data_IF_103581907540
#
_entry.id   IF_103581907540
#
_cell.length_a   1.000
_cell.length_b   1.000
_cell.length_c   1.000
_cell.angle_alpha   90.00
_cell.angle_beta   90.00
_cell.angle_gamma   90.00
#
_symmetry.space_group_name_H-M   'P 1'
#
loop_
_entity.id
_entity.type
_entity.pdbx_description
1 polymer ?
#
# COMPACT_ATOMS: atom_id res chain seq x y z
N UNK A 1 -19.33 20.39 4.42
CA UNK A 1 -18.33 18.98 3.74
C UNK A 1 -18.33 17.92 4.36
N UNK A 2 -18.76 16.64 3.33
CA UNK A 2 -19.40 15.46 4.10
C UNK A 2 -18.12 14.72 4.43
N UNK A 3 -17.87 14.41 5.20
CA UNK A 3 -16.62 13.43 6.18
C UNK A 3 -16.69 12.34 4.79
N UNK A 4 -15.49 11.94 4.76
CA UNK A 4 -15.36 10.68 4.00
C UNK A 4 -14.69 9.75 5.16
N UNK A 5 -15.39 9.01 5.83
CA UNK A 5 -14.45 8.20 6.95
C UNK A 5 -12.75 7.72 6.32
N UNK A 6 -13.09 6.99 5.18
CA UNK A 6 -12.24 6.27 4.72
C UNK A 6 -10.70 7.11 4.50
N UNK A 7 -10.98 8.32 3.80
CA UNK A 7 -10.14 9.36 3.94
C UNK A 7 -9.17 9.99 5.00
N UNK A 8 -10.37 10.11 6.27
CA UNK A 8 -9.64 10.43 7.56
C UNK A 8 -8.85 9.12 7.94
N UNK A 9 -9.01 7.59 7.74
CA UNK A 9 -8.44 6.50 8.42
C UNK A 9 -7.48 6.48 7.63
N UNK A 10 -6.80 6.98 6.39
CA UNK A 10 -5.59 6.89 5.23
C UNK A 10 -5.08 7.66 5.68
N UNK A 11 -5.87 9.01 6.24
CA UNK A 11 -4.53 9.83 7.27
C UNK A 11 -3.38 9.30 7.92
N UNK A 12 -3.86 8.23 9.16
CA UNK A 12 -3.52 7.39 9.88
C UNK A 12 -2.62 6.31 9.28
N UNK A 13 -2.89 5.67 8.62
CA UNK A 13 -2.33 4.81 7.42
C UNK A 13 -1.36 5.30 6.57
N UNK A 14 -0.61 6.29 6.42
CA UNK A 14 0.29 6.91 5.46
C UNK A 14 1.19 6.15 5.23
N UNK A 15 2.34 6.56 4.09
CA UNK A 15 3.30 5.56 3.97
C UNK A 15 4.38 5.35 4.95
N UNK A 16 4.47 6.14 5.91
CA UNK A 16 5.20 6.11 6.76
C UNK A 16 5.17 4.81 7.93
N UNK A 17 3.56 4.56 7.93
CA UNK A 17 3.13 3.32 8.54
C UNK A 17 3.14 2.12 7.44
N UNK A 18 3.33 2.43 6.11
CA UNK A 18 3.55 0.82 5.46
C UNK A 18 4.63 0.68 5.57
N UNK A 19 5.58 1.72 5.10
CA UNK A 19 7.16 1.50 5.35
C UNK A 19 7.43 0.70 6.60
N UNK A 20 7.57 1.27 7.40
CA UNK A 20 7.48 0.90 9.24
C UNK A 20 6.50 -0.86 9.12
N UNK A 21 5.55 -1.13 8.58
CA UNK A 21 4.64 -2.29 8.99
C UNK A 21 5.64 -3.13 7.98
N UNK A 22 5.73 -2.88 7.00
CA UNK A 22 6.79 -3.68 5.85
C UNK A 22 7.59 -4.00 6.36
N UNK A 23 8.63 -3.37 7.05
CA UNK A 23 10.13 -3.78 7.84
C UNK A 23 9.75 -4.63 9.12
N UNK A 24 8.71 -4.55 10.01
CA UNK A 24 8.61 -5.12 11.12
C UNK A 24 8.13 -6.61 10.88
N UNK A 25 7.20 -6.63 9.58
CA UNK A 25 6.40 -7.87 8.91
C UNK A 25 7.83 -8.11 8.58
N UNK A 26 8.40 -8.16 8.04
CA UNK A 26 9.79 -8.90 6.85
C UNK A 26 8.58 -9.05 5.29
N UNK A 27 7.69 -7.95 5.25
CA UNK A 27 6.99 -7.56 3.85
C UNK A 27 7.58 -6.76 2.95
N UNK A 28 7.06 -6.88 1.98
CA UNK A 28 7.17 -5.96 0.95
C UNK A 28 5.90 -4.59 0.93
N UNK A 29 6.61 -3.20 1.00
CA UNK A 29 5.44 -2.07 0.63
C UNK A 29 4.54 -2.31 -0.26
N UNK A 30 4.60 -2.57 -1.20
CA UNK A 30 3.60 -3.00 -2.38
C UNK A 30 2.50 -4.53 -1.91
N UNK A 31 3.22 -5.50 -1.10
CA UNK A 31 2.18 -6.39 -0.37
C UNK A 31 1.60 -5.96 0.23
N UNK A 32 1.94 -5.29 1.52
CA UNK A 32 1.62 -4.71 3.10
C UNK A 32 0.35 -3.71 2.44
N UNK A 33 0.50 -2.48 1.52
CA UNK A 33 -0.42 -1.74 1.09
C UNK A 33 -1.44 -2.23 0.08
N UNK A 34 -0.88 -3.45 -0.83
CA UNK A 34 -2.28 -4.17 -1.01
C UNK A 34 -3.46 -4.76 -0.28
N UNK A 35 -2.36 -5.31 1.35
CA UNK A 35 -3.27 -5.86 2.15
C UNK A 35 -4.19 -4.78 2.61
N UNK A 36 -3.53 -3.36 2.74
CA UNK A 36 -4.57 -2.30 3.49
C UNK A 36 -5.47 -2.02 2.97
N UNK A 37 -5.21 -1.81 1.35
CA UNK A 37 -6.02 -1.80 0.33
C UNK A 37 -7.77 -2.07 0.28
N UNK A 38 -7.86 -3.49 0.71
CA UNK A 38 -8.80 -4.74 1.01
C UNK A 38 -9.31 -4.54 2.32
N UNK A 39 -8.41 -4.34 3.48
CA UNK A 39 -8.39 -4.83 4.48
C UNK A 39 -9.22 -3.26 5.65
N UNK A 40 -8.62 -1.79 4.96
CA UNK A 40 -9.46 -0.84 4.94
C UNK A 40 -11.37 -0.75 4.99
N UNK A 41 -11.74 -1.10 3.65
CA UNK A 41 -13.02 -1.38 2.89
C UNK A 41 -13.48 -2.29 3.84
N UNK A 42 -13.19 -3.61 4.19
CA UNK A 42 -13.48 -4.76 4.69
C UNK A 42 -13.99 -3.99 6.39
N UNK A 43 -13.25 -3.63 6.98
CA UNK A 43 -13.23 -3.30 8.48
C UNK A 43 -14.30 -2.01 8.73
N UNK A 44 -14.01 -1.12 7.60
CA UNK A 44 -15.23 0.51 7.98
C UNK A 44 -16.20 -0.30 7.57
N UNK A 45 -16.41 -1.49 6.46
CA UNK A 45 -18.27 -2.29 6.28
C UNK A 45 -18.36 -2.65 7.89
N UNK A 46 -17.48 -3.57 8.15
CA UNK A 46 -17.93 -4.11 9.53
C UNK A 46 -17.90 -3.75 10.50
N UNK A 47 -17.48 -2.33 10.82
CA UNK A 47 -17.95 -1.30 11.90
C UNK A 47 -19.28 -0.58 11.17
N UNK A 48 -19.56 0.19 10.37
CA UNK A 48 -21.01 0.18 9.70
C UNK A 48 -21.99 -0.72 10.39
N UNK A 49 -22.24 -2.06 9.48
CA UNK A 49 -23.11 -3.39 10.38
C UNK A 49 -23.08 -3.56 11.16
N UNK A 50 -22.28 -3.46 12.46
CA UNK A 50 -22.20 -3.68 13.54
C UNK A 50 -22.34 -2.49 14.73
N UNK A 51 -23.18 -1.21 14.01
CA UNK A 51 -22.70 -0.24 15.25
C UNK A 51 -24.40 -0.42 16.11
N UNK A 52 -25.17 -1.53 16.02
CA UNK A 52 -26.42 -2.40 16.96
C UNK A 52 -25.18 -2.80 18.10
N UNK A 53 -24.21 -3.09 18.00
CA UNK A 53 -23.33 -4.03 19.00
C UNK A 53 -22.73 -2.65 20.16
N UNK A 54 -23.42 -2.78 21.39
CA UNK A 54 -23.05 -1.39 21.95
C UNK A 54 -21.15 -1.71 22.53
N UNK A 55 -20.57 -2.96 22.18
CA UNK A 55 -19.16 -3.21 22.51
C UNK A 55 -18.43 -2.40 21.05
N UNK A 56 -19.03 -2.11 20.05
CA UNK A 56 -18.24 -1.52 19.01
C UNK A 56 -18.50 -0.16 19.03
N UNK A 57 -19.37 0.74 19.67
CA UNK A 57 -19.87 1.99 19.54
C UNK A 57 -18.93 2.45 20.88
N UNK A 58 -19.12 2.06 22.49
CA UNK A 58 -18.00 2.03 23.30
C UNK A 58 -16.78 1.91 22.44
N UNK A 59 -16.43 0.67 21.95
CA UNK A 59 -14.67 0.64 21.30
C UNK A 59 -14.11 1.76 20.96
N UNK A 60 -15.19 2.54 20.14
CA UNK A 60 -15.36 3.72 18.51
C UNK A 60 -15.18 4.91 19.94
N UNK A 61 -15.48 5.34 20.46
CA UNK A 61 -16.15 6.85 21.67
C UNK A 61 -15.00 6.69 22.63
N UNK A 62 -14.71 4.99 23.21
CA UNK A 62 -13.65 5.13 24.25
C UNK A 62 -11.94 5.16 23.17
N UNK A 63 -11.67 5.00 22.25
CA UNK A 63 -10.61 5.36 21.66
C UNK A 63 -9.39 6.19 21.98
N UNK A 64 -10.07 7.54 21.76
CA UNK A 64 -9.26 8.48 22.25
C UNK A 64 -8.40 8.72 23.69
N UNK A 65 -8.78 8.18 24.35
CA UNK A 65 -8.22 7.82 26.01
C UNK A 65 -7.37 6.41 26.07
N UNK A 66 -7.39 5.96 25.04
CA UNK A 66 -6.75 4.43 24.79
C UNK A 66 -5.37 4.50 24.08
N UNK A 67 -4.84 5.36 23.68
CA UNK A 67 -3.25 5.85 22.93
C UNK A 67 -3.10 4.87 21.72
N UNK A 68 -4.68 4.42 21.38
CA UNK A 68 -4.33 3.20 20.54
C UNK A 68 -3.61 3.63 18.82
N UNK A 69 -3.80 5.09 18.40
CA UNK A 69 -3.40 5.70 17.04
C UNK A 69 -1.85 5.97 17.54
N UNK A 70 -1.42 6.20 19.19
CA UNK A 70 0.15 6.55 19.31
C UNK A 70 1.31 5.53 19.15
N UNK A 71 0.55 4.02 18.95
CA UNK A 71 1.37 2.50 19.07
C UNK A 71 0.40 1.36 18.37
N UNK A 72 0.25 1.81 16.46
CA UNK A 72 -0.63 0.97 16.13
C UNK A 72 0.09 -0.14 15.83
N UNK A 73 1.40 0.25 15.47
CA UNK A 73 2.06 -0.97 15.04
C UNK A 73 2.64 -2.07 16.02
N UNK A 74 3.21 -1.34 17.16
CA UNK A 74 3.26 -2.27 18.66
C UNK A 74 2.29 -2.76 19.11
N UNK A 75 0.79 -2.37 19.01
CA UNK A 75 -0.43 -2.63 19.44
C UNK A 75 -0.97 -4.48 18.64
N UNK A 76 -0.16 -4.67 17.28
CA UNK A 76 -0.88 -5.33 16.24
C UNK A 76 -1.26 -6.57 16.49
N UNK A 77 -1.05 -7.31 17.41
CA UNK A 77 -1.54 -8.55 18.20
C UNK A 77 -2.49 -8.67 19.38
N UNK A 78 -1.83 -7.79 20.55
CA UNK A 78 -1.95 -7.60 21.80
C UNK A 78 -3.15 -7.00 22.47
N UNK A 79 -3.80 -5.63 21.62
CA UNK A 79 -4.69 -4.19 21.84
C UNK A 79 -6.34 -5.53 22.51
N UNK A 80 -6.71 -5.42 23.52
CA UNK A 80 -7.52 -6.18 23.71
C UNK A 80 -9.52 -5.61 23.05
N UNK A 81 -8.85 -4.36 23.05
CA UNK A 81 -10.45 -3.35 22.40
C UNK A 81 -10.27 -3.62 20.72
N UNK A 82 -8.92 -3.70 20.43
CA UNK A 82 -8.82 -4.38 18.36
C UNK A 82 -9.50 -5.89 18.76
N UNK A 83 -9.11 -6.40 19.51
CA UNK A 83 -9.56 -7.80 19.39
C UNK A 83 -11.16 -8.34 19.93
N UNK A 84 -11.32 -7.58 20.66
CA UNK A 84 -13.12 -7.59 20.93
C UNK A 84 -14.10 -7.34 19.99
N UNK A 85 -13.23 -6.01 18.47
CA UNK A 85 -14.12 -5.41 17.76
C UNK A 85 -13.95 -6.49 16.55
N UNK A 86 -12.72 -7.07 16.16
CA UNK A 86 -12.63 -7.69 15.65
C UNK A 86 -13.06 -9.00 15.55
N UNK A 87 -13.56 -9.63 16.71
CA UNK A 87 -14.28 -10.51 17.16
C UNK A 87 -16.22 -10.29 16.84
N UNK A 88 -16.20 -8.83 17.20
CA UNK A 88 -17.61 -8.68 17.41
C UNK A 88 -17.83 -8.23 15.71
N UNK A 89 -17.06 -7.93 14.97
CA UNK A 89 -17.36 -7.44 13.53
C UNK A 89 -17.04 -8.92 12.50
N UNK A 90 -16.64 -9.71 12.64
CA UNK A 90 -16.14 -10.52 12.10
C UNK A 90 -16.20 -12.23 12.65
N UNK A 91 -16.01 -11.96 13.96
CA UNK A 91 -16.23 -13.39 14.51
C UNK A 91 -15.43 -14.41 14.32
N UNK A 92 -16.23 -15.54 13.37
CA UNK A 92 -15.53 -16.93 13.08
C UNK A 92 -14.92 -16.37 11.56
N UNK A 93 -15.37 -15.63 10.98
CA UNK A 93 -14.86 -15.18 9.41
C UNK A 93 -13.12 -14.67 9.41
N UNK A 94 -12.69 -14.16 10.45
CA UNK A 94 -11.57 -13.79 10.94
C UNK A 94 -10.12 -14.44 9.76
N UNK A 95 -10.22 -16.06 10.03
CA UNK A 95 -8.82 -16.93 9.56
C UNK A 95 -9.62 -16.57 7.62
N UNK A 96 -11.02 -17.07 7.86
CA UNK A 96 -11.06 -16.73 6.23
C UNK A 96 -10.47 -15.08 5.45
N UNK A 97 -10.99 -13.99 6.27
CA UNK A 97 -10.17 -12.87 5.56
C UNK A 97 -8.99 -12.72 5.47
N UNK A 98 -8.14 -13.00 6.75
CA UNK A 98 -7.14 -13.21 6.99
C UNK A 98 -6.27 -13.93 5.56
N UNK A 99 -6.74 -15.32 4.64
CA UNK A 99 -6.71 -15.96 4.05
C UNK A 99 -6.55 -15.02 2.40
N UNK A 100 -7.89 -14.33 2.65
CA UNK A 100 -7.84 -13.88 1.61
C UNK A 100 -7.21 -13.04 0.83
N UNK A 101 -6.56 -12.22 1.75
CA UNK A 101 -6.32 -10.90 2.27
C UNK A 101 -4.49 -11.00 1.81
N UNK A 102 -3.84 -12.29 2.28
CA UNK A 102 -2.85 -12.63 2.21
C UNK A 102 -2.84 -13.53 0.45
N UNK A 103 -3.51 -14.15 -0.04
CA UNK A 103 -3.53 -14.58 -1.43
C UNK A 103 -3.65 -13.28 -2.21
N UNK A 104 -4.91 -12.59 -2.03
CA UNK A 104 -4.74 -10.84 -2.84
C UNK A 104 -3.38 -10.08 -2.97
N UNK A 105 -3.16 -10.22 -1.40
CA UNK A 105 -1.72 -9.00 -1.42
C UNK A 105 0.40 -10.11 -1.28
N UNK A 106 0.08 -10.97 -1.22
CA UNK A 106 1.21 -11.84 -1.45
C UNK A 106 1.84 -11.80 -0.11
N UNK A 107 1.37 -11.02 1.42
CA UNK A 107 1.70 -11.47 2.77
C UNK A 107 1.63 -12.45 3.40
N UNK A 108 2.33 -12.87 3.98
CA UNK A 108 1.90 -14.35 4.76
C UNK A 108 0.62 -13.78 5.83
N UNK A 109 0.43 -15.55 6.30
CA UNK A 109 -1.04 -15.02 7.16
C UNK A 109 -1.06 -14.04 8.13
N UNK A 110 0.34 -14.56 9.23
CA UNK A 110 0.54 -13.85 10.36
C UNK A 110 0.64 -12.39 10.12
N UNK A 111 1.32 -12.01 8.85
CA UNK A 111 1.20 -10.55 8.67
C UNK A 111 0.01 -9.88 8.10
N UNK A 112 -0.90 -10.57 7.26
CA UNK A 112 -2.35 -10.21 7.55
C UNK A 112 -3.06 -10.06 7.96
N UNK A 113 -3.09 -10.86 9.31
CA UNK A 113 -3.41 -10.58 10.81
C UNK A 113 -2.97 -9.57 11.52
N UNK A 114 -1.91 -9.32 11.28
CA UNK A 114 -1.09 -8.22 12.11
C UNK A 114 -1.33 -6.72 11.28
N UNK A 115 -1.62 -6.68 10.27
CA UNK A 115 -2.27 -5.69 9.20
C UNK A 115 -3.54 -5.51 9.58
N UNK A 116 -4.31 -6.48 9.69
CA UNK A 116 -6.18 -6.60 10.03
C UNK A 116 -5.98 -6.04 11.49
N UNK A 117 -5.57 -6.27 12.49
CA UNK A 117 -5.07 -5.75 13.77
C UNK A 117 -4.95 -4.09 13.62
N UNK A 118 -3.86 -3.46 12.90
CA UNK A 118 -3.41 -2.33 13.03
C UNK A 118 -4.54 -1.34 11.93
N UNK A 119 -5.30 -2.32 11.23
CA UNK A 119 -6.23 -1.30 10.42
C UNK A 119 -7.12 -1.16 11.26
N UNK A 120 -7.53 -1.79 11.70
CA UNK A 120 -8.71 -1.72 13.05
C UNK A 120 -8.83 -1.03 13.72
N UNK A 121 -7.58 -0.94 14.49
CA UNK A 121 -6.85 0.08 15.16
C UNK A 121 -6.98 1.72 14.99
N UNK A 122 -6.60 2.09 13.58
CA UNK A 122 -6.54 2.98 13.29
C UNK A 122 -7.84 2.97 12.67
N UNK A 123 -8.97 2.56 12.44
CA UNK A 123 -10.47 3.00 11.85
C UNK A 123 -10.88 3.68 13.07
N UNK A 124 -10.71 2.27 14.37
CA UNK A 124 -11.52 3.01 15.42
C UNK A 124 -11.05 3.92 16.32
N UNK A 125 -9.69 3.93 16.30
CA UNK A 125 -9.11 5.70 16.75
C UNK A 125 -9.50 6.79 16.05
N UNK A 126 -9.20 6.67 14.30
CA UNK A 126 -9.36 7.66 14.02
C UNK A 126 -11.00 7.90 13.89
N UNK A 127 -11.79 7.45 13.71
CA UNK A 127 -13.45 7.73 14.19
C UNK A 127 -13.36 8.13 15.56
N UNK A 128 -12.97 7.39 16.54
CA UNK A 128 -13.37 7.89 17.85
C UNK A 128 -12.46 9.12 18.21
N UNK A 129 -11.75 9.65 17.64
CA UNK A 129 -11.03 10.79 18.00
C UNK A 129 -11.75 11.74 16.87
N UNK A 130 -12.93 11.68 15.90
CA UNK A 130 -12.78 12.59 15.26
C UNK A 130 -14.81 13.12 16.01
N UNK A 131 -14.86 11.73 16.37
CA UNK A 131 -16.17 11.81 17.01
C UNK A 131 -15.92 12.73 18.78
N UNK A 132 -14.98 12.44 19.55
CA UNK A 132 -14.83 13.25 20.41
C UNK A 132 -14.01 14.45 19.92
N UNK A 133 -13.69 15.02 18.82
CA UNK A 133 -13.31 16.73 18.77
C UNK A 133 -15.23 17.34 18.16
N UNK A 134 -15.49 16.23 17.77
CA UNK A 134 -17.10 16.95 16.93
C UNK A 134 -18.13 16.66 18.02
N UNK A 135 -17.93 16.32 19.63
CA UNK A 135 -18.97 15.93 20.45
C UNK A 135 -20.38 15.12 20.26
N UNK A 136 -19.36 13.91 19.46
CA UNK A 136 -20.70 13.18 18.22
C UNK A 136 -20.74 12.21 20.13
N UNK A 137 -22.26 11.55 19.84
CA UNK A 137 -22.66 10.59 20.65
C UNK A 137 -22.82 9.35 19.42
N UNK A 138 -23.12 8.01 20.69
CA UNK A 138 -22.99 6.61 19.85
C UNK A 138 -24.07 6.88 18.51
N UNK A 139 -25.43 7.75 18.71
CA UNK A 139 -26.10 7.84 17.84
C UNK A 139 -25.68 8.68 16.31
N UNK A 140 -25.08 9.91 16.31
CA UNK A 140 -24.11 10.00 15.42
C UNK A 140 -23.18 9.58 15.12
N UNK A 141 -22.53 8.75 15.87
CA UNK A 141 -21.52 8.14 14.82
C UNK A 141 -22.35 6.27 14.38
N UNK A 142 -23.23 6.14 15.10
CA UNK A 142 -23.56 5.45 14.28
C UNK A 142 -24.52 5.56 12.98
N UNK A 143 -24.75 6.74 12.94
CA UNK A 143 -25.35 7.24 11.51
C UNK A 143 -24.07 7.58 10.43
N UNK A 144 -23.25 8.47 10.88
CA UNK A 144 -21.37 8.66 10.14
C UNK A 144 -21.19 7.17 9.68
N UNK A 145 -20.78 5.98 10.28
CA UNK A 145 -20.64 4.59 9.71
C UNK A 145 -21.38 4.28 8.80
N UNK A 146 -22.84 4.32 9.14
CA UNK A 146 -24.03 4.18 8.23
C UNK A 146 -23.95 4.54 7.00
N UNK A 147 -24.01 6.46 7.08
CA UNK A 147 -23.94 6.90 5.60
C UNK A 147 -22.53 6.65 4.83
N UNK A 148 -21.68 5.62 5.27
CA UNK A 148 -20.41 5.66 4.45
C UNK A 148 -20.33 4.11 4.14
N UNK A 149 -21.69 3.34 4.16
CA UNK A 149 -21.76 2.31 3.83
C UNK A 149 -21.73 2.00 2.29
N UNK A 150 -22.06 2.86 1.73
CA UNK A 150 -22.88 2.29 0.49
C UNK A 150 -21.20 3.12 -0.70
N UNK A 151 -20.45 4.24 -0.19
CA UNK A 151 -19.25 4.14 -0.43
C UNK A 151 -18.17 3.16 -0.72
N UNK A 152 -18.08 2.21 0.81
CA UNK A 152 -17.34 1.23 0.87
C UNK A 152 -17.20 -0.01 0.44
N UNK A 153 -18.21 -0.29 -0.19
CA UNK A 153 -18.87 -1.52 -1.09
C UNK A 153 -18.50 -1.00 -2.47
N UNK A 154 -17.99 0.11 -3.29
CA UNK A 154 -17.44 0.82 -4.04
C UNK A 154 -16.19 0.65 -4.08
N UNK A 155 -15.45 0.28 -3.05
CA UNK A 155 -13.59 0.74 -3.00
C UNK A 155 -13.31 -0.86 -2.67
N UNK A 156 -14.14 -1.71 -2.80
CA UNK A 156 -13.28 -3.19 -2.69
C UNK A 156 -12.62 -3.46 -4.10
N UNK A 157 -10.98 -4.56 -4.00
CA UNK A 157 -10.76 -4.38 -5.77
C UNK A 157 -11.52 -5.52 -6.53
N UNK A 158 -11.14 -5.23 -7.80
CA UNK A 158 -12.08 -6.40 -8.75
C UNK A 158 -11.45 -7.92 -8.53
N UNK A 159 -12.52 -8.90 -8.01
CA UNK A 159 -11.83 -10.20 -7.68
C UNK A 159 -12.04 -10.52 -6.16
N UNK A 160 -12.50 -9.19 -5.73
CA UNK A 160 -12.28 -9.34 -3.71
C UNK A 160 -13.86 -9.59 -3.47
N UNK A 161 -14.55 -10.29 -2.93
CA UNK A 161 -15.99 -10.64 -2.76
C UNK A 161 -15.76 -10.48 -1.11
N UNK A 162 -16.59 -9.79 -0.30
CA UNK A 162 -16.74 -9.75 0.70
C UNK A 162 -17.83 -10.72 1.19
N UNK A 163 -19.03 -10.80 -0.05
CA UNK A 163 -19.84 -11.78 -0.05
C UNK A 163 -19.17 -13.72 -0.46
N UNK A 164 -18.39 -13.78 -1.18
CA UNK A 164 -18.30 -15.16 -1.34
C UNK A 164 -17.37 -15.44 0.35
N UNK A 165 -16.92 -14.52 0.74
CA UNK A 165 -16.37 -15.28 2.57
C UNK A 165 -17.75 -15.00 2.84
N UNK A 166 -18.88 -15.30 2.94
CA UNK A 166 -20.05 -15.33 4.03
C UNK A 166 -19.98 -13.80 4.97
N UNK A 167 -19.21 -13.09 4.42
CA UNK A 167 -19.40 -11.58 5.45
C UNK A 167 -20.54 -10.89 4.05
N UNK A 168 -20.63 -11.35 2.84
CA UNK A 168 -21.69 -10.42 2.16
C UNK A 168 -23.40 -11.01 2.55
N UNK A 169 -23.86 -10.57 3.73
CA UNK A 169 -25.55 -10.00 3.38
C UNK A 169 -25.25 -8.40 3.51
N UNK A 170 -23.91 -8.33 2.92
CA UNK A 170 -23.63 -6.29 3.31
C UNK A 170 -24.63 -5.30 1.89
N UNK A 171 -24.41 -6.14 0.77
CA UNK A 171 -24.92 -4.99 -0.39
C UNK A 171 -26.65 -5.54 -0.70
N UNK A 172 -27.67 -6.25 -0.02
CA UNK A 172 -29.20 -6.29 -0.44
C UNK A 172 -29.90 -6.27 0.71
N UNK A 173 -30.56 -5.61 1.27
CA UNK A 173 -31.09 -5.88 2.55
C UNK A 173 -32.30 -6.68 2.10
N UNK A 174 -32.09 -7.83 1.93
CA UNK A 174 -33.11 -9.31 1.94
C UNK A 174 -32.43 -10.24 3.10
N UNK A 175 -33.46 -10.12 3.98
CA UNK A 175 -33.30 -11.03 5.04
C UNK A 175 -34.13 -12.61 4.49
N UNK A 176 -33.07 -13.42 4.47
CA UNK A 176 -33.42 -14.61 4.27
C UNK A 176 -32.81 -15.64 5.18
N UNK A 177 -34.00 -16.61 5.94
CA UNK A 177 -33.55 -17.56 7.37
C UNK A 177 -32.28 -18.37 6.88
N UNK A 178 -31.39 -18.52 8.46
CA UNK A 178 -30.34 -19.36 8.44
C UNK A 178 -30.66 -20.68 8.75
N UNK A 179 -30.38 -22.13 7.53
CA UNK A 179 -30.87 -22.95 7.84
C UNK A 179 -29.35 -23.81 7.88
N UNK A 180 -28.89 -23.80 8.79
CA UNK A 180 -28.63 -25.16 9.46
C UNK A 180 -27.34 -26.53 8.32
N UNK A 181 -26.52 -26.62 9.24
CA UNK A 181 -25.47 -27.48 8.79
C UNK A 181 -25.93 -28.79 7.86
N UNK A 182 -24.84 -29.46 6.60
CA UNK A 182 -24.55 -30.32 6.51
C UNK A 182 -23.55 -30.94 5.42
N UNK A 183 -22.44 -31.11 5.75
CA UNK A 183 -21.47 -31.70 5.09
C UNK A 183 -21.92 -32.65 3.70
N UNK A 184 -21.96 -32.73 2.59
CA UNK A 184 -21.88 -34.01 1.56
C UNK A 184 -20.91 -33.96 0.75
N UNK A 185 -20.15 -34.69 0.67
CA UNK A 185 -19.26 -35.48 -0.29
C UNK A 185 -20.15 -36.01 -1.48
N UNK A 186 -20.19 -35.68 -2.63
CA UNK A 186 -20.77 -37.24 -3.39
C UNK A 186 -20.08 -37.45 -4.34
N UNK A 187 -19.63 -38.46 -5.18
CA UNK A 187 -19.16 -38.89 -5.97
C UNK A 187 -20.12 -39.51 -7.14
N UNK A 188 -19.52 -39.35 -8.18
CA UNK A 188 -20.19 -40.14 -9.11
C UNK A 188 -20.62 -41.62 -9.60
N UNK A 189 -21.73 -42.15 -9.58
CA UNK A 189 -21.67 -43.07 -10.56
C UNK A 189 -23.02 -42.98 -11.07
N UNK A 190 -22.64 -43.78 -12.41
CA UNK A 190 -23.28 -44.21 -13.36
C UNK A 190 -24.33 -44.90 -13.49
N UNK A 191 -25.31 -44.81 -13.62
CA UNK A 191 -26.59 -45.20 -14.02
C UNK A 191 -26.84 -46.62 -15.23
N UNK A 192 -27.19 -48.19 -15.12
CA UNK A 192 -27.29 -49.45 -15.39
C UNK A 192 -29.04 -49.64 -16.49
N UNK A 193 -28.32 -49.64 -17.44
CA UNK A 193 -29.54 -50.60 -17.81
C UNK A 193 -30.90 -50.96 -17.21
N UNK A 194 -32.23 -51.32 -17.69
CA UNK A 194 -32.47 -51.84 -18.42
C UNK A 194 -34.40 -51.84 -18.79
N UNK A 195 -34.87 -52.28 -19.58
CA UNK A 195 -35.91 -53.04 -20.07
C UNK A 195 -37.45 -51.88 -19.92
N UNK A 196 -37.96 -52.23 -20.90
CA UNK A 196 -39.65 -51.30 -21.04
C UNK A 196 -39.76 -51.30 -23.27
N UNK A 197 -40.08 -52.50 -23.54
CA UNK A 197 -40.51 -52.82 -24.87
C UNK A 197 -41.96 -52.42 -25.02
N UNK A 198 -42.45 -51.59 -26.14
CA UNK A 198 -43.74 -52.06 -27.19
C UNK A 198 -44.73 -51.11 -26.97
N UNK A 199 -45.09 -50.17 -27.59
CA UNK A 199 -45.38 -50.18 -29.30
C UNK A 199 -46.01 -49.28 -30.10
N UNK A 200 -46.33 -48.68 -31.20
CA UNK A 200 -47.04 -48.18 -31.94
C UNK A 200 -46.72 -46.91 -32.88
N UNK A 201 -46.54 -46.63 -34.03
CA UNK A 201 -46.08 -46.03 -35.34
C UNK A 201 -46.67 -45.03 -35.83
N UNK A 202 -45.54 -44.55 -36.46
CA UNK A 202 -46.02 -43.99 -38.09
C UNK A 202 -46.54 -42.47 -38.12
N UNK A 203 -45.79 -41.32 -38.15
CA UNK A 203 -45.74 -40.65 -39.71
C UNK A 203 -45.51 -39.48 -39.43
N UNK A 204 -44.55 -38.88 -40.04
CA UNK A 204 -44.59 -37.74 -40.51
C UNK A 204 -43.17 -36.80 -40.58
N UNK A 205 -42.04 -36.88 -41.32
CA UNK A 205 -40.70 -36.06 -41.74
C UNK A 205 -41.31 -34.36 -42.28
N UNK A 206 -40.21 -33.68 -41.06
CA UNK A 206 -40.47 -31.76 -41.49
C UNK A 206 -39.65 -31.54 -41.04
N UNK A 207 -38.45 -31.05 -42.05
CA UNK A 207 -37.77 -29.73 -42.35
C UNK A 207 -36.68 -29.61 -41.52
N UNK A 208 -35.04 -29.71 -42.36
CA UNK A 208 -34.53 -28.57 -42.52
C UNK A 208 -33.59 -28.26 -41.36
N UNK A 209 -32.42 -28.41 -41.19
CA UNK A 209 -31.37 -26.87 -40.91
C UNK A 209 -29.94 -27.40 -41.69
N UNK A 210 -29.76 -26.64 -42.51
CA UNK A 210 -28.80 -25.89 -42.91
C UNK A 210 -26.97 -26.11 -42.53
N UNK A 211 -26.31 -26.58 -43.24
CA UNK A 211 -24.76 -27.01 -43.42
C UNK A 211 -24.03 -25.54 -43.29
N UNK A 212 -22.89 -24.91 -42.49
CA UNK A 212 -22.21 -23.50 -42.39
C UNK A 212 -21.07 -23.89 -41.87
N UNK A 213 -19.99 -24.49 -43.07
CA UNK A 213 -18.53 -24.26 -42.55
C UNK A 213 -18.22 -23.90 -41.48
N UNK A 214 -16.86 -23.65 -40.76
CA UNK A 214 -15.72 -22.88 -40.29
C UNK A 214 -14.27 -24.06 -40.40
N UNK A 215 -13.78 -23.26 -41.07
CA UNK A 215 -12.02 -24.08 -41.40
C UNK A 215 -11.13 -22.99 -40.49
N UNK A 216 -10.85 -24.04 -39.34
CA UNK A 216 -9.63 -23.74 -38.61
C UNK A 216 -8.81 -25.25 -38.62
N UNK A 217 -7.88 -25.11 -38.98
CA UNK A 217 -6.56 -26.72 -39.30
C UNK A 217 -5.68 -26.25 -38.26
N UNK A 218 -5.33 -27.01 -37.52
CA UNK A 218 -4.15 -27.01 -36.39
C UNK A 218 -2.99 -26.89 -37.06
N UNK A 219 -1.95 -26.20 -36.59
CA UNK A 219 -0.61 -26.30 -36.91
C UNK A 219 0.22 -26.72 -35.33
N UNK A 220 1.21 -27.98 -35.47
CA UNK A 220 1.48 -28.59 -33.85
C UNK A 220 2.30 -27.82 -33.23
N UNK A 221 2.07 -27.64 -32.46
CA UNK A 221 3.13 -27.44 -30.78
C UNK A 221 4.18 -28.09 -30.90
N UNK A 222 5.69 -27.81 -31.83
CA UNK A 222 6.50 -28.54 -31.55
C UNK A 222 6.94 -27.74 -29.69
N UNK A 223 7.03 -26.37 -29.39
CA UNK A 223 7.06 -25.70 -28.22
C UNK A 223 6.79 -26.47 -26.99
N UNK A 224 5.30 -27.43 -26.69
CA UNK A 224 5.47 -27.80 -25.43
C UNK A 224 6.40 -28.94 -24.85
N UNK A 225 7.04 -29.48 -25.43
CA UNK A 225 8.01 -30.39 -25.08
C UNK A 225 9.57 -29.83 -25.53
N UNK A 226 9.72 -28.48 -25.92
CA UNK A 226 10.81 -27.90 -25.91
C UNK A 226 10.83 -26.99 -24.25
N UNK A 227 9.99 -26.45 -24.31
CA UNK A 227 10.71 -25.61 -23.12
C UNK A 227 10.45 -26.64 -21.21
N UNK A 228 9.95 -27.40 -21.35
CA UNK A 228 10.34 -28.38 -20.03
C UNK A 228 11.89 -28.94 -20.35
N UNK A 229 12.60 -29.32 -21.37
CA UNK A 229 13.58 -29.33 -21.73
C UNK A 229 14.55 -28.86 -21.47
N UNK A 230 14.14 -27.21 -21.69
CA UNK A 230 15.18 -25.84 -21.50
C UNK A 230 14.93 -25.77 -19.54
N UNK A 231 13.88 -25.96 -19.07
CA UNK A 231 13.79 -25.86 -17.97
C UNK A 231 14.40 -27.33 -16.88
N UNK A 232 14.58 -28.32 -17.47
CA UNK A 232 15.54 -28.83 -17.13
C UNK A 232 16.72 -28.73 -17.29
N UNK A 233 17.39 -28.68 -18.13
CA UNK A 233 18.64 -28.33 -18.39
C UNK A 233 19.24 -26.99 -17.26
N UNK A 234 18.30 -25.58 -17.85
CA UNK A 234 18.52 -24.98 -16.33
C UNK A 234 19.02 -25.13 -14.89
N UNK A 235 18.11 -25.71 -14.82
CA UNK A 235 18.22 -26.81 -13.23
C UNK A 235 19.26 -27.74 -12.90
N UNK A 236 19.89 -28.50 -13.70
CA UNK A 236 20.84 -29.03 -13.93
C UNK A 236 22.18 -28.37 -14.11
N UNK A 237 22.34 -26.76 -14.68
CA UNK A 237 23.04 -25.81 -14.70
C UNK A 237 23.05 -25.32 -13.38
N UNK A 238 22.63 -25.20 -13.02
CA UNK A 238 21.70 -24.36 -11.80
C UNK A 238 22.76 -25.11 -10.41
N UNK A 239 22.49 -26.48 -10.18
CA UNK A 239 22.64 -27.66 -9.35
C UNK A 239 24.44 -27.67 -9.66
N UNK A 240 25.00 -27.46 -11.04
CA UNK A 240 26.12 -27.74 -11.13
C UNK A 240 27.35 -26.45 -11.08
N UNK A 241 26.74 -25.64 -11.07
CA UNK A 241 27.10 -24.32 -10.41
C UNK A 241 27.24 -24.41 -9.05
N UNK A 242 26.03 -24.89 -8.37
CA UNK A 242 26.13 -25.30 -6.61
C UNK A 242 27.18 -26.23 -6.28
N UNK A 243 28.23 -26.58 -6.81
CA UNK A 243 29.02 -27.93 -6.29
C UNK A 243 30.85 -27.56 -6.38
N UNK A 244 30.73 -26.37 -7.32
CA UNK A 244 32.20 -25.64 -7.26
C UNK A 244 31.85 -24.43 -5.93
N UNK A 245 32.71 -25.08 -4.55
CA UNK A 245 33.37 -24.19 -3.61
C UNK A 245 34.32 -25.10 -2.95
N UNK A 246 35.89 -24.74 -3.38
CA UNK A 246 36.77 -24.86 -2.82
C UNK A 246 36.62 -25.35 -0.68
N UNK A 247 37.03 -25.84 -0.41
CA UNK A 247 37.00 -26.26 1.40
C UNK A 247 38.27 -25.09 1.94
N UNK A 248 38.35 -25.55 3.54
CA UNK A 248 38.66 -24.41 4.18
C UNK A 248 38.44 -22.84 4.81
N UNK A 249 38.60 -22.74 6.01
CA UNK A 249 38.65 -23.09 7.19
C UNK A 249 37.79 -23.19 8.98
N UNK A 250 37.71 -24.06 9.76
CA UNK A 250 37.48 -23.97 11.29
C UNK A 250 37.99 -23.11 11.71
N UNK A 251 37.38 -22.67 12.43
CA UNK A 251 37.24 -22.22 14.31
C UNK A 251 36.36 -22.18 14.90
N UNK A 252 35.44 -22.90 15.83
CA UNK A 252 35.39 -22.94 16.98
C UNK A 252 34.74 -22.24 18.25
N UNK A 253 33.95 -22.63 19.02
CA UNK A 253 32.97 -22.14 20.08
C UNK A 253 33.87 -21.75 21.31
N UNK A 254 33.16 -20.92 21.58
CA UNK A 254 33.02 -20.47 23.51
C UNK A 254 32.55 -19.77 24.05
N UNK A 255 30.68 -20.12 24.26
CA UNK A 255 30.26 -20.53 25.50
C UNK A 255 30.39 -19.77 26.85
N UNK A 256 29.39 -19.15 27.09
CA UNK A 256 28.74 -19.17 28.83
C UNK A 256 27.78 -18.36 29.18
N UNK A 257 26.73 -19.01 29.41
CA UNK A 257 26.17 -18.53 30.74
C UNK A 257 25.64 -16.83 31.28
N UNK A 258 24.22 -17.06 31.18
CA UNK A 258 23.18 -16.31 32.12
C UNK A 258 23.67 -15.49 33.62
N UNK A 259 22.75 -14.44 33.53
CA UNK A 259 21.91 -13.93 34.81
C UNK A 259 22.69 -13.90 35.78
N UNK A 260 23.34 -12.87 36.87
CA UNK A 260 22.83 -12.70 38.01
C UNK A 260 22.39 -10.79 38.32
N UNK A 261 20.81 -10.66 38.41
CA UNK A 261 20.23 -9.55 38.77
C UNK A 261 20.78 -9.05 40.27
N UNK A 262 21.25 -7.54 40.41
CA UNK A 262 21.39 -6.98 41.84
C UNK A 262 21.14 -5.88 41.46
N UNK A 263 19.81 -4.94 41.81
CA UNK A 263 19.80 -3.50 41.67
C UNK A 263 19.98 -2.77 42.37
N UNK A 264 20.60 -1.18 42.29
CA UNK A 264 20.94 0.06 42.88
C UNK A 264 20.86 0.95 41.65
N UNK A 265 19.99 1.57 41.87
CA UNK A 265 19.27 3.18 41.42
C UNK A 265 20.53 3.79 41.72
N UNK A 266 20.51 5.12 41.35
CA UNK A 266 20.37 6.02 39.93
C UNK A 266 21.98 6.41 39.49
N UNK A 267 21.37 6.99 38.21
CA UNK A 267 21.07 8.19 38.17
C UNK A 267 20.67 7.55 36.39
N UNK A 268 19.36 7.19 35.31
CA UNK A 268 19.00 7.82 34.39
C UNK A 268 18.96 8.88 33.78
N UNK A 269 19.58 8.66 32.96
CA UNK A 269 19.83 10.21 31.89
C UNK A 269 18.74 9.81 31.03
N UNK A 270 18.00 10.57 31.05
CA UNK A 270 16.30 10.56 30.31
C UNK A 270 17.07 10.51 28.74
N UNK A 271 17.83 9.69 27.80
CA UNK A 271 17.65 9.84 26.57
C UNK A 271 16.13 9.64 25.91
N UNK A 272 15.63 10.79 25.85
CA UNK A 272 14.06 10.57 24.93
C UNK A 272 14.47 10.01 23.60
N UNK A 273 13.91 8.84 23.15
CA UNK A 273 14.11 8.62 21.25
C UNK A 273 12.76 9.19 21.29
N UNK A 274 13.75 10.51 20.40
CA UNK A 274 12.81 11.59 19.71
C UNK A 274 12.09 10.78 18.56
N UNK A 275 10.95 10.45 18.55
CA UNK A 275 10.01 10.41 17.51
C UNK A 275 10.31 12.14 16.49
N UNK A 276 11.01 11.97 15.32
CA UNK A 276 11.20 12.99 14.98
C UNK A 276 9.72 13.57 13.89
N UNK A 277 8.76 13.74 15.04
CA UNK A 277 7.89 14.87 14.03
C UNK A 277 8.92 16.22 14.15
N UNK A 278 9.22 16.11 12.45
CA UNK A 278 10.02 17.66 12.19
C UNK A 278 9.12 18.21 12.55
N UNK A 279 9.36 19.27 13.85
CA UNK A 279 8.12 20.78 13.93
C UNK A 279 9.65 21.38 12.22
N UNK A 280 8.91 21.45 11.00
CA UNK A 280 9.24 22.22 10.11
C UNK A 280 8.52 23.65 10.26
N UNK A 281 9.85 24.81 10.59
CA UNK A 281 9.47 25.82 10.66
C UNK A 281 8.74 26.25 9.42
N UNK A 282 6.90 26.91 9.78
CA UNK A 282 6.50 27.33 8.26
C UNK A 282 7.20 28.59 7.92
N UNK A 283 7.34 29.31 6.98
CA UNK A 283 8.04 30.23 6.46
C UNK A 283 7.14 30.62 5.11
N UNK A 284 6.98 31.96 4.66
CA UNK A 284 6.48 32.84 3.54
C UNK A 284 7.93 33.19 2.48
N UNK A 285 7.75 32.77 1.48
CA UNK A 285 8.61 32.72 0.13
C UNK A 285 7.64 33.81 -0.26
N UNK A 286 8.53 35.07 -1.10
CA UNK A 286 8.29 36.00 -1.74
C UNK A 286 8.91 35.77 -3.41
N UNK A 287 7.75 35.91 -4.57
CA UNK A 287 8.61 36.04 -5.58
C UNK A 287 8.79 37.26 -5.90
N UNK A 288 9.57 37.15 -6.94
CA UNK A 288 9.52 38.54 -8.00
C UNK A 288 8.29 39.27 -8.58
N UNK A 289 7.51 38.81 -8.76
CA UNK A 289 6.00 38.88 -9.40
C UNK A 289 5.23 39.39 -8.24
N UNK A 290 5.65 39.66 -6.70
CA UNK A 290 5.07 40.58 -6.00
C UNK A 290 3.99 38.84 -5.07
N UNK A 291 3.87 37.41 -5.61
CA UNK A 291 3.03 37.09 -5.11
C UNK A 291 3.92 36.41 -4.13
N UNK A 292 3.25 35.75 -2.84
CA UNK A 292 3.56 35.01 -1.81
C UNK A 292 3.30 33.67 -1.97
N UNK A 293 4.30 32.72 -1.68
CA UNK A 293 4.10 31.05 -1.46
C UNK A 293 4.23 30.78 0.49
N UNK A 294 3.78 29.77 0.66
CA UNK A 294 3.71 29.11 1.91
C UNK A 294 4.65 28.01 1.67
N UNK A 295 5.65 27.90 2.81
CA UNK A 295 6.78 27.33 2.39
C UNK A 295 7.21 26.32 4.22
N UNK A 296 8.22 26.26 4.27
CA UNK A 296 9.01 25.49 5.12
C UNK A 296 10.06 25.84 4.84
N UNK A 297 10.72 26.67 6.06
CA UNK A 297 12.74 26.99 6.00
C UNK A 297 12.90 25.77 5.62
N UNK A 298 13.87 26.09 4.85
CA UNK A 298 15.16 25.19 4.38
C UNK A 298 14.11 24.03 3.63
N UNK A 299 13.25 24.20 2.81
CA UNK A 299 12.22 23.51 1.81
C UNK A 299 12.91 23.85 0.46
N UNK A 300 12.24 22.89 -0.28
CA UNK A 300 12.65 23.20 -1.96
C UNK A 300 12.01 24.74 -2.54
N UNK A 301 11.01 25.16 -1.87
CA UNK A 301 10.13 26.77 -2.48
C UNK A 301 11.67 27.75 -1.75
N UNK A 302 12.18 27.50 -0.79
CA UNK A 302 13.19 28.36 0.07
C UNK A 302 14.19 28.65 -0.94
N UNK A 303 14.80 27.33 -0.63
CA UNK A 303 16.26 26.74 -1.20
C UNK A 303 16.10 27.40 -2.74
N UNK A 304 14.95 26.82 -3.58
CA UNK A 304 14.76 27.24 -5.37
C UNK A 304 14.60 28.78 -5.21
N UNK A 305 13.95 29.20 -4.63
CA UNK A 305 13.95 30.87 -4.57
C UNK A 305 15.42 31.66 -4.47
N UNK A 306 15.72 31.49 -3.45
CA UNK A 306 16.87 32.31 -2.98
C UNK A 306 18.13 31.61 -4.10
N UNK A 307 18.04 30.38 -4.56
CA UNK A 307 19.24 29.76 -5.36
C UNK A 307 19.04 30.58 -6.93
N UNK A 308 17.71 31.21 -7.26
CA UNK A 308 17.11 31.54 -8.80
C UNK A 308 17.61 33.08 -8.91
N UNK A 309 17.49 33.78 -7.48
CA UNK A 309 17.80 35.28 -7.14
C UNK A 309 19.62 35.56 -6.59
N UNK A 310 19.96 33.99 -6.41
CA UNK A 310 21.63 34.21 -6.15
C UNK A 310 22.49 34.35 -7.75
N UNK A 311 23.26 35.24 -7.05
CA UNK A 311 24.64 35.63 -8.39
C UNK A 311 25.50 34.05 -8.75
N UNK A 312 25.07 33.39 -7.92
CA UNK A 312 25.18 31.52 -7.75
C UNK A 312 24.25 31.10 -9.69
N UNK A 313 23.38 31.37 -9.61
CA UNK A 313 22.32 30.62 -10.32
C UNK A 313 22.84 31.90 -11.78
N UNK A 314 22.95 33.20 -11.51
CA UNK A 314 22.83 34.35 -12.68
C UNK A 314 24.07 33.68 -13.60
N UNK A 315 25.07 33.85 -12.65
CA UNK A 315 26.78 33.27 -13.42
C UNK A 315 27.04 31.94 -13.38
N UNK A 316 25.74 30.72 -13.45
CA UNK A 316 26.26 29.67 -13.38
C UNK A 316 26.47 28.92 -15.24
N UNK A 317 27.10 28.05 -15.16
CA UNK A 317 27.01 27.64 -16.44
C UNK A 317 26.51 25.89 -16.40
N UNK A 318 26.08 25.51 -17.94
CA UNK A 318 25.63 24.15 -17.37
C UNK A 318 26.44 23.08 -16.67
N UNK A 319 27.72 23.17 -16.78
CA UNK A 319 28.38 22.24 -16.03
C UNK A 319 28.38 22.52 -14.83
N UNK A 320 27.96 24.06 -13.79
CA UNK A 320 27.95 24.17 -12.76
C UNK A 320 26.34 23.68 -12.01
N UNK A 321 25.29 23.53 -13.07
CA UNK A 321 23.99 23.19 -12.29
C UNK A 321 23.82 21.93 -12.85
N UNK A 322 24.50 20.70 -13.13
CA UNK A 322 24.76 19.68 -13.53
C UNK A 322 24.29 18.72 -12.05
N UNK A 323 25.34 19.12 -11.33
CA UNK A 323 25.03 18.15 -10.00
C UNK A 323 24.56 18.72 -8.90
N UNK A 324 24.07 20.15 -9.11
CA UNK A 324 23.29 20.41 -7.98
C UNK A 324 21.74 20.68 -7.97
N UNK A 325 21.17 19.43 -7.54
CA UNK A 325 20.08 18.99 -7.24
C UNK A 325 19.18 19.24 -6.14
N UNK A 326 17.76 19.90 -6.10
CA UNK A 326 17.04 20.33 -5.26
C UNK A 326 16.07 19.23 -5.08
N UNK A 327 15.82 18.52 -3.86
CA UNK A 327 15.16 17.89 -3.33
C UNK A 327 13.80 18.20 -2.70
N UNK A 328 12.70 17.46 -3.27
CA UNK A 328 11.34 17.35 -3.14
C UNK A 328 11.13 17.24 -1.56
N UNK A 329 10.73 17.78 -0.42
CA UNK A 329 10.71 17.32 0.85
C UNK A 329 9.38 16.82 1.33
N UNK A 330 8.13 17.07 0.72
CA UNK A 330 6.97 16.51 0.97
C UNK A 330 5.76 16.20 -0.66
N UNK A 331 6.96 15.01 -1.15
CA UNK A 331 6.70 14.91 -2.38
C UNK A 331 6.32 13.48 -2.79
N UNK A 332 5.11 12.75 -2.39
CA UNK A 332 4.40 11.65 -1.77
C UNK A 332 3.45 11.23 -3.12
N UNK A 333 3.43 9.86 -3.56
CA UNK A 333 2.78 9.44 -3.92
C UNK A 333 1.11 8.43 -3.42
N UNK A 334 0.45 8.82 -4.08
CA UNK A 334 -1.02 8.02 -3.47
C UNK A 334 0.02 6.32 -3.77
N UNK A 335 -1.02 5.59 -2.84
CA UNK A 335 -0.07 4.01 -2.72
C UNK A 335 -0.27 3.03 -4.03
N UNK A 336 0.58 2.61 -4.23
CA UNK A 336 0.81 1.48 -5.08
C UNK A 336 0.63 2.46 -6.51
N UNK A 337 0.34 3.83 -6.59
CA UNK A 337 -0.06 4.77 -7.78
C UNK A 337 0.95 5.17 -8.09
N UNK A 338 1.25 6.05 -9.54
CA UNK A 338 1.87 7.37 -9.83
C UNK A 338 1.01 8.55 -9.70
N UNK A 339 0.14 8.53 -8.90
CA UNK A 339 -0.82 9.83 -8.51
C UNK A 339 -0.12 10.29 -7.43
N UNK A 340 -0.20 12.05 -7.11
CA UNK A 340 0.83 12.18 -5.80
C UNK A 340 -0.37 12.49 -5.12
N UNK A 341 -0.35 12.89 -4.03
CA UNK A 341 -1.14 12.80 -2.79
C UNK A 341 -1.63 14.83 -3.22
N UNK A 342 -2.59 14.88 -2.23
CA UNK A 342 -3.04 16.37 -1.76
C UNK A 342 -1.92 17.23 -1.73
N UNK A 343 -1.37 16.75 -0.66
CA UNK A 343 -0.20 17.76 0.18
C UNK A 343 1.49 17.81 -0.96
N UNK A 344 1.20 16.72 -1.76
CA UNK A 344 2.25 16.93 -2.72
C UNK A 344 2.24 17.68 -4.01
N UNK A 345 0.66 18.02 -4.18
CA UNK A 345 0.26 18.76 -5.14
C UNK A 345 -0.09 20.19 -4.63
N UNK A 346 0.51 20.97 -3.58
CA UNK A 346 0.49 21.95 -2.54
C UNK A 346 1.95 22.57 -3.36
N UNK A 347 2.72 21.15 -2.74
CA UNK A 347 4.07 21.86 -3.35
C UNK A 347 4.49 21.74 -5.02
N UNK A 348 3.85 20.99 -5.34
CA UNK A 348 3.89 21.09 -6.66
C UNK A 348 3.48 22.57 -7.38
N UNK A 349 2.21 22.94 -7.03
CA UNK A 349 1.38 24.46 -7.55
C UNK A 349 2.83 25.29 -6.84
N UNK A 350 3.08 25.13 -5.95
CA UNK A 350 4.05 26.03 -5.66
C UNK A 350 5.64 26.30 -6.31
N UNK A 351 5.78 24.66 -6.68
CA UNK A 351 7.11 25.11 -8.06
C UNK A 351 6.51 25.49 -8.93
N UNK A 352 5.27 24.82 -9.75
CA UNK A 352 4.38 25.90 -11.18
C UNK A 352 5.11 27.47 -10.66
N UNK A 353 4.34 28.12 -9.53
CA UNK A 353 4.31 29.30 -9.41
C UNK A 353 5.72 30.08 -9.39
N UNK A 354 6.49 29.59 -9.20
CA UNK A 354 8.34 29.82 -9.16
C UNK A 354 8.44 30.01 -10.30
N UNK A 355 8.36 28.68 -11.39
CA UNK A 355 8.89 28.39 -12.75
C UNK A 355 8.10 29.88 -13.44
N UNK A 356 6.95 29.79 -13.31
CA UNK A 356 6.14 31.18 -14.02
C UNK A 356 6.76 31.96 -13.86
N UNK A 357 7.33 32.55 -12.35
CA UNK A 357 7.78 34.10 -12.37
C UNK A 357 9.22 34.01 -12.38
N UNK A 358 9.44 33.00 -13.01
CA UNK A 358 10.95 33.19 -13.57
C UNK A 358 11.12 32.45 -14.96
N UNK A 359 10.68 32.95 -16.23
CA UNK A 359 10.37 32.36 -17.32
C UNK A 359 11.50 31.71 -17.95
N UNK A 360 12.98 32.33 -17.55
CA UNK A 360 14.25 31.64 -17.95
C UNK A 360 14.57 30.83 -17.65
N UNK A 361 14.58 30.58 -16.30
CA UNK A 361 14.28 29.27 -16.18
C UNK A 361 14.25 27.72 -16.44
N UNK A 362 15.15 26.98 -16.83
CA UNK A 362 14.77 25.65 -17.35
C UNK A 362 14.90 24.27 -16.22
N UNK A 363 14.15 23.39 -15.95
CA UNK A 363 14.62 22.50 -15.27
C UNK A 363 14.51 21.25 -15.95
N UNK A 364 14.99 20.24 -15.25
CA UNK A 364 15.16 18.88 -14.98
C UNK A 364 15.09 17.99 -13.82
N UNK A 365 13.68 17.03 -14.26
CA UNK A 365 13.63 16.17 -13.16
C UNK A 365 14.03 14.62 -12.94
N UNK A 366 14.68 14.22 -11.39
CA UNK A 366 15.26 13.17 -11.30
C UNK A 366 14.17 12.76 -10.32
N UNK A 367 14.47 11.05 -10.47
CA UNK A 367 13.50 9.88 -9.15
C UNK A 367 14.82 9.10 -9.07
N UNK A 368 14.52 8.66 -7.53
CA UNK A 368 15.82 7.94 -7.19
C UNK A 368 14.65 6.98 -6.76
N UNK A 369 15.35 5.43 -6.19
CA UNK A 369 14.99 4.58 -5.31
C UNK A 369 16.06 4.50 -4.46
N UNK A 370 15.86 3.62 -3.75
CA UNK A 370 16.93 2.75 -3.04
C UNK A 370 17.22 1.57 -3.51
N UNK A 371 18.02 0.60 -2.64
CA UNK A 371 18.88 -0.24 -3.33
C UNK A 371 17.94 -1.75 -3.23
N UNK A 372 16.67 -1.41 -2.49
CA UNK A 372 16.07 -2.47 -2.62
C UNK A 372 15.12 -3.20 -3.94
N UNK A 373 15.21 -4.26 -4.08
CA UNK A 373 14.66 -4.88 -5.14
C UNK A 373 15.25 -5.28 -6.25
N UNK A 374 14.39 -5.22 -7.54
CA UNK A 374 15.54 -5.33 -9.07
C UNK A 374 15.76 -4.08 -9.25
N UNK A 375 16.91 -3.61 -9.98
CA UNK A 375 17.51 -2.83 -10.25
C UNK A 375 16.50 -2.09 -11.78
N UNK A 376 15.66 -3.49 -12.84
CA UNK A 376 15.73 -2.80 -14.03
C UNK A 376 13.92 -2.97 -13.37
N UNK A 377 13.61 -2.49 -12.50
CA UNK A 377 12.42 -2.53 -11.88
C UNK A 377 12.39 -1.29 -10.98
N UNK A 378 13.49 -0.68 -10.59
CA UNK A 378 13.76 0.27 -9.48
C UNK A 378 13.83 1.43 -10.65
N UNK A 379 14.43 1.13 -12.02
CA UNK A 379 14.74 1.85 -13.21
C UNK A 379 13.25 2.17 -13.30
N UNK A 380 12.13 1.07 -14.06
CA UNK A 380 10.62 1.74 -14.32
C UNK A 380 10.23 2.18 -13.77
N UNK A 381 10.55 1.98 -12.23
CA UNK A 381 9.40 2.69 -11.08
C UNK A 381 9.78 4.40 -11.08
N UNK A 382 11.12 4.71 -11.06
CA UNK A 382 11.50 5.92 -10.59
C UNK A 382 10.91 6.87 -11.95
N UNK A 383 11.37 6.01 -13.52
CA UNK A 383 10.96 6.76 -14.65
C UNK A 383 9.34 7.51 -14.64
N UNK A 384 8.22 6.49 -13.97
CA UNK A 384 6.79 6.83 -13.97
C UNK A 384 7.03 7.59 -12.95
N UNK A 385 7.28 7.59 -11.82
CA UNK A 385 7.43 8.83 -10.67
C UNK A 385 7.80 10.43 -11.52
N UNK A 386 8.67 10.08 -12.08
CA UNK A 386 9.46 10.84 -12.40
C UNK A 386 8.60 11.73 -13.87
N UNK A 387 8.28 11.20 -14.60
CA UNK A 387 7.36 11.25 -15.48
C UNK A 387 5.83 11.57 -14.90
N UNK A 388 5.01 11.38 -13.75
CA UNK A 388 3.89 11.75 -13.14
C UNK A 388 4.32 13.16 -12.48
N UNK A 389 5.50 14.01 -11.71
CA UNK A 389 5.39 14.82 -11.73
C UNK A 389 6.00 15.83 -12.61
N UNK A 390 6.46 15.47 -13.76
CA UNK A 390 6.60 16.34 -14.76
C UNK A 390 5.01 16.35 -15.32
N UNK A 391 4.35 15.72 -15.93
CA UNK A 391 2.81 15.83 -15.96
C UNK A 391 2.53 16.57 -15.08
N UNK A 392 2.37 16.44 -13.67
CA UNK A 392 1.88 17.12 -12.71
C UNK A 392 2.20 18.44 -12.71
N UNK A 393 3.31 18.72 -13.06
CA UNK A 393 3.75 20.79 -13.08
C UNK A 393 3.64 21.06 -14.63
N UNK A 394 3.38 20.39 -15.67
CA UNK A 394 2.57 20.79 -17.15
C UNK A 394 3.26 22.14 -17.09
N UNK A 395 4.80 22.25 -17.04
CA UNK A 395 5.34 23.54 -17.67
C UNK A 395 6.26 22.94 -18.26
N UNK A 396 6.39 23.98 -19.77
CA UNK A 396 7.01 23.97 -20.82
C UNK A 396 8.57 24.32 -20.52
N UNK A 397 9.04 24.97 -19.29
CA UNK A 397 10.35 24.82 -18.48
C UNK A 397 11.01 23.29 -17.99
N UNK A 398 10.21 22.66 -17.68
CA UNK A 398 10.50 20.98 -17.58
C UNK A 398 11.07 20.28 -18.47
N UNK A 399 12.04 20.43 -19.12
CA UNK A 399 12.96 19.93 -20.75
C UNK A 399 12.94 18.39 -20.26
N UNK A 400 13.13 17.60 -19.10
CA UNK A 400 13.79 16.43 -19.01
C UNK A 400 13.07 16.10 -17.58
N UNK A 401 12.29 14.97 -17.36
CA UNK A 401 12.13 13.58 -16.48
C UNK A 401 12.79 12.44 -16.40
N UNK A 402 13.80 12.08 -15.73
CA UNK A 402 14.46 11.08 -15.75
C UNK A 402 14.46 10.20 -14.42
N UNK A 403 14.58 8.71 -14.41
CA UNK A 403 14.35 8.01 -13.59
C UNK A 403 15.64 7.53 -13.19
N UNK A 404 16.33 7.46 -12.25
CA UNK A 404 17.86 7.07 -12.06
C UNK A 404 17.63 5.57 -11.28
N UNK A 405 16.81 5.23 -10.97
CA UNK A 405 16.57 4.02 -10.36
C UNK A 405 17.60 3.94 -8.75
N UNK A 406 18.29 2.95 -8.42
CA UNK A 406 19.44 2.94 -7.52
C UNK A 406 20.53 3.42 -7.90
N UNK A 407 20.90 4.00 -8.96
CA UNK A 407 22.32 4.31 -9.21
C UNK A 407 22.88 5.28 -9.02
N UNK A 408 21.79 5.88 -7.45
CA UNK A 408 22.45 7.21 -6.68
C UNK A 408 22.51 6.97 -5.21
N UNK A 409 21.91 5.16 -4.88
CA UNK A 409 21.87 5.27 -3.89
C UNK A 409 22.80 4.79 -2.91
N UNK A 410 22.88 5.45 -1.71
CA UNK A 410 24.12 5.61 -0.66
C UNK A 410 23.97 4.09 -0.01
N UNK A 411 22.83 3.89 0.27
CA UNK A 411 22.48 3.28 1.73
C UNK A 411 23.04 1.58 1.26
N UNK A 412 23.25 0.60 1.71
CA UNK A 412 22.84 -0.82 1.68
C UNK A 412 21.84 -1.08 1.47
N UNK A 413 21.39 -2.48 0.89
CA UNK A 413 20.46 -2.90 0.60
C UNK A 413 19.92 -3.90 1.31
N UNK A 414 20.27 -4.18 2.51
CA UNK A 414 20.37 -5.00 4.04
C UNK A 414 20.21 -4.02 4.96
N UNK A 415 20.37 -2.37 4.89
CA UNK A 415 20.04 -1.63 5.99
C UNK A 415 18.64 -1.57 6.48
N UNK A 416 18.17 -1.06 7.34
CA UNK A 416 16.75 -0.38 7.88
C UNK A 416 16.27 0.31 6.74
N UNK A 417 15.04 0.09 6.69
CA UNK A 417 14.36 1.14 5.57
C UNK A 417 14.36 2.18 5.86
N UNK A 418 14.23 3.01 6.97
CA UNK A 418 14.19 3.89 7.84
C UNK A 418 15.75 4.43 7.17
N UNK A 419 16.23 3.89 7.28
CA UNK A 419 18.23 4.75 6.94
C UNK A 419 17.85 4.39 4.97
N UNK A 420 17.14 3.64 4.69
CA UNK A 420 16.94 3.77 2.99
C UNK A 420 16.23 4.91 2.58
N UNK A 421 15.23 5.37 3.07
CA UNK A 421 14.46 6.39 3.09
C UNK A 421 15.12 7.69 2.23
N UNK A 422 16.40 8.04 2.77
CA UNK A 422 17.11 9.14 2.27
C UNK A 422 17.20 8.82 0.87
N UNK A 423 17.31 7.37 0.45
CA UNK A 423 17.75 7.26 -0.83
C UNK A 423 16.28 7.28 -2.20
N UNK A 424 15.19 7.60 -1.59
CA UNK A 424 13.87 7.51 -1.70
C UNK A 424 13.38 9.10 -2.12
N UNK A 425 14.02 10.04 -3.13
CA UNK A 425 13.47 11.05 -3.53
C UNK A 425 13.39 11.37 -4.53
N UNK A 426 12.80 12.09 -4.67
CA UNK A 426 12.48 12.94 -6.37
C UNK A 426 13.13 14.67 -6.02
N UNK A 427 14.09 14.97 -7.24
CA UNK A 427 14.63 16.39 -6.98
C UNK A 427 14.31 16.95 -8.61
N UNK A 428 15.00 18.13 -8.54
CA UNK A 428 14.92 19.52 -9.36
C UNK A 428 16.44 19.56 -9.88
N UNK A 429 16.85 20.13 -11.18
CA UNK A 429 17.89 20.55 -11.15
C UNK A 429 17.49 22.16 -12.10
N UNK A 430 18.09 22.68 -12.31
CA UNK A 430 18.33 23.53 -13.55
C UNK A 430 19.49 23.36 -14.76
N UNK A 431 18.95 23.65 -15.55
CA UNK A 431 19.62 23.66 -17.35
C UNK A 431 19.78 25.23 -17.88
N UNK A 432 20.98 25.80 -18.39
CA UNK A 432 20.80 26.85 -19.47
C UNK A 432 20.81 26.12 -20.83
#
# INVERSE_FOLDING_TARGET
MSLNVIDLIKGQLGPALVSQSANQLNETEPAVSKAISVLLPAVVSGLADHTDKPGVLNAITNAPTSGLLGNLIGAATGNSMVATILSAIFGDRVPGLVNAVSEYSGVSNTSANSLLYMVTGAAIGSIGKYAADQNMDDSAVSTLLKDQKAMVTSLLPAGFSLASMGVGNIANGNEYPENDKTSSTASATTPTSNDGHAEVTRAGNTHVHVDRNDPHKDTGSVWKWLLPLILLALAAWFLWKQCDKPANDTTTMTDSTAYENDSTAMAASTDTMANTTLDREATVVNLPDGQTLDAYRGGIEDQVVAFLNSDDYKNATEADLKDKWFNFDNLNFEFNSTKLTPESQIQLNNIKSILAAYPDAKIKIGAYTDKKGDDASNKTLSQQRAQAVKAALGSAQVISAEGYGEEFAKVDENASDADREIDRKTAIRFTK
#
